data_IF_474250035643
#
_entry.id   IF_474250035643
#
_cell.length_a   1.000
_cell.length_b   1.000
_cell.length_c   1.000
_cell.angle_alpha   90.00
_cell.angle_beta   90.00
_cell.angle_gamma   90.00
#
_symmetry.space_group_name_H-M   'P 1'
#
loop_
_entity.id
_entity.type
_entity.pdbx_description
1 polymer ?
#
# COMPACT_ATOMS: atom_id res chain seq x y z
N UNK A 1 30.92 16.91 -4.67
CA UNK A 1 30.28 17.89 -4.04
C UNK A 1 29.87 17.88 -2.46
N UNK A 2 30.29 18.83 -1.66
CA UNK A 2 30.28 18.39 0.12
C UNK A 2 28.81 18.90 0.13
N UNK A 3 27.90 18.73 0.94
CA UNK A 3 26.40 18.91 0.88
C UNK A 3 26.16 20.64 0.83
N UNK A 4 27.13 21.40 1.86
CA UNK A 4 26.97 22.81 2.01
C UNK A 4 27.07 22.86 0.50
N UNK A 5 27.81 22.75 -0.55
CA UNK A 5 28.23 22.91 -2.18
C UNK A 5 26.56 22.48 -2.65
N UNK A 6 26.22 21.63 -2.38
CA UNK A 6 24.66 21.11 -3.17
C UNK A 6 23.60 21.95 -2.63
N UNK A 7 23.82 22.61 -1.23
CA UNK A 7 22.91 23.32 -0.93
C UNK A 7 22.71 24.57 -0.99
N UNK A 8 24.00 24.76 -1.94
CA UNK A 8 24.37 26.37 -2.89
C UNK A 8 24.31 26.23 -4.16
N UNK A 9 23.34 25.47 -4.54
CA UNK A 9 22.93 25.01 -5.85
C UNK A 9 21.83 25.80 -6.54
N UNK A 10 21.43 26.71 -7.12
CA UNK A 10 20.23 27.00 -7.42
C UNK A 10 19.21 26.04 -8.25
N UNK A 11 18.46 25.68 -8.27
CA UNK A 11 17.09 24.88 -8.99
C UNK A 11 17.71 24.72 -10.58
N UNK A 12 17.87 25.57 -11.13
CA UNK A 12 18.39 25.63 -12.78
C UNK A 12 19.73 24.88 -12.77
N UNK A 13 20.42 25.29 -11.98
CA UNK A 13 22.12 24.47 -11.81
C UNK A 13 21.65 22.90 -11.74
N UNK A 14 21.00 22.73 -10.77
CA UNK A 14 20.49 21.26 -10.60
C UNK A 14 19.82 20.24 -11.19
N UNK A 15 18.71 21.54 -12.41
CA UNK A 15 17.98 20.84 -13.36
C UNK A 15 19.25 20.16 -14.28
N UNK A 16 20.01 20.89 -14.20
CA UNK A 16 21.07 20.96 -15.47
C UNK A 16 22.41 19.61 -15.15
N UNK A 17 22.28 18.74 -14.08
CA UNK A 17 23.27 17.84 -13.79
C UNK A 17 22.91 16.67 -14.69
N UNK A 18 23.62 16.65 -15.30
CA UNK A 18 23.52 14.87 -15.84
C UNK A 18 23.05 13.74 -15.14
N UNK A 19 22.17 12.71 -15.44
CA UNK A 19 21.83 11.46 -14.92
C UNK A 19 23.35 10.67 -14.19
N UNK A 20 24.23 10.59 -14.75
CA UNK A 20 25.62 10.08 -14.46
C UNK A 20 26.44 10.56 -13.18
N UNK A 21 25.93 11.99 -13.41
CA UNK A 21 26.60 12.90 -11.95
C UNK A 21 25.68 12.93 -10.33
N UNK A 22 24.23 12.57 -10.79
CA UNK A 22 23.28 12.90 -9.74
C UNK A 22 23.26 11.42 -9.24
N UNK A 23 23.50 10.11 -9.95
CA UNK A 23 23.40 8.83 -9.49
C UNK A 23 25.04 9.05 -8.72
N UNK A 24 26.21 9.30 -8.89
CA UNK A 24 27.29 9.80 -8.50
C UNK A 24 26.74 10.57 -6.87
N UNK A 25 26.12 11.33 -6.95
CA UNK A 25 26.20 12.08 -5.77
C UNK A 25 25.90 11.36 -4.53
N UNK A 26 26.35 12.17 -2.97
CA UNK A 26 26.47 11.73 -1.81
C UNK A 26 25.11 11.62 -1.11
N UNK A 27 24.61 10.71 -0.70
CA UNK A 27 23.12 10.24 0.28
C UNK A 27 22.75 12.12 1.20
N UNK A 28 23.78 12.48 1.54
CA UNK A 28 23.71 13.87 2.09
C UNK A 28 23.85 14.68 1.38
N UNK A 29 24.33 14.47 0.14
CA UNK A 29 23.65 16.19 -0.51
C UNK A 29 22.33 16.04 -1.08
N UNK A 30 21.95 14.70 -1.32
CA UNK A 30 20.33 14.53 -2.21
C UNK A 30 19.79 15.20 -0.32
N UNK A 31 19.67 15.03 0.56
CA UNK A 31 19.00 15.23 1.78
C UNK A 31 19.03 16.70 1.81
N UNK A 32 19.95 17.35 1.93
CA UNK A 32 19.52 19.25 1.90
C UNK A 32 19.24 19.70 0.94
N UNK A 33 18.90 19.21 -0.36
CA UNK A 33 18.10 19.92 -1.26
C UNK A 33 16.88 20.21 -0.86
N UNK A 34 16.28 21.20 -1.24
CA UNK A 34 15.25 22.02 -1.15
C UNK A 34 13.78 21.03 -1.55
N UNK A 35 12.40 20.91 -1.04
CA UNK A 35 11.32 20.33 -1.01
C UNK A 35 11.12 20.95 -3.02
N UNK A 36 11.46 22.24 -3.61
CA UNK A 36 11.15 22.55 -4.91
C UNK A 36 12.29 22.12 -6.00
N UNK A 37 13.58 21.53 -5.10
CA UNK A 37 14.46 21.60 -6.04
C UNK A 37 14.40 19.72 -6.79
N UNK A 38 13.78 18.83 -5.34
CA UNK A 38 13.80 17.62 -5.76
C UNK A 38 12.51 17.48 -6.57
N UNK A 39 11.34 18.16 -6.56
CA UNK A 39 9.83 18.51 -8.04
C UNK A 39 10.19 19.05 -9.05
N UNK A 40 11.37 19.39 -9.29
CA UNK A 40 12.15 20.43 -10.60
C UNK A 40 12.94 19.27 -11.17
N UNK A 41 13.00 18.17 -10.33
CA UNK A 41 14.04 16.93 -11.31
C UNK A 41 12.70 16.08 -12.36
N UNK A 42 14.01 16.03 -13.88
CA UNK A 42 13.47 15.33 -14.68
C UNK A 42 12.84 13.52 -13.92
N UNK A 43 11.93 12.90 -14.14
CA UNK A 43 11.69 11.43 -13.97
C UNK A 43 12.99 10.51 -14.14
N UNK A 44 13.88 11.18 -15.64
CA UNK A 44 14.68 10.58 -15.94
C UNK A 44 16.22 10.65 -14.81
N UNK A 45 16.05 12.09 -14.10
CA UNK A 45 17.67 12.53 -13.39
C UNK A 45 16.46 11.62 -11.88
N UNK A 46 15.42 11.50 -11.58
CA UNK A 46 15.01 10.60 -10.47
C UNK A 46 15.13 9.52 -10.60
N UNK A 47 15.01 8.20 -11.85
CA UNK A 47 15.25 7.07 -12.12
C UNK A 47 16.75 6.51 -12.41
N UNK A 48 17.72 8.03 -12.14
CA UNK A 48 18.71 7.62 -12.12
C UNK A 48 19.79 7.39 -10.41
N UNK A 49 18.84 7.86 -9.37
CA UNK A 49 18.61 7.76 -8.62
C UNK A 49 18.64 6.02 -8.12
N UNK A 50 20.50 5.65 -7.26
CA UNK A 50 20.22 4.04 -6.33
C UNK A 50 18.92 4.32 -4.84
N UNK A 51 19.08 2.86 -4.62
CA UNK A 51 18.28 2.55 -3.65
C UNK A 51 18.40 3.87 -2.53
N UNK A 52 19.93 3.42 -1.91
CA UNK A 52 20.37 4.30 -0.87
C UNK A 52 20.03 5.86 -0.79
N UNK A 53 19.99 6.68 -2.12
CA UNK A 53 19.69 7.79 -2.44
C UNK A 53 18.32 8.19 -2.31
N UNK A 54 17.18 7.40 -2.90
CA UNK A 54 15.86 7.14 -2.49
C UNK A 54 15.59 7.16 -0.78
N UNK A 55 16.55 6.35 -0.36
CA UNK A 55 15.86 5.78 1.36
C UNK A 55 16.64 7.29 1.70
N UNK A 56 17.79 8.11 1.32
CA UNK A 56 17.76 9.12 1.75
C UNK A 56 17.33 10.48 2.22
N UNK A 57 16.17 10.65 1.08
CA UNK A 57 15.36 11.18 0.66
C UNK A 57 14.52 12.11 2.14
N UNK A 58 14.06 13.26 2.88
CA UNK A 58 13.57 13.29 4.00
C UNK A 58 12.19 13.38 3.27
N UNK A 59 10.84 12.50 4.39
CA UNK A 59 9.76 12.79 3.86
C UNK A 59 9.22 13.79 3.15
N UNK A 60 9.46 15.24 3.75
CA UNK A 60 9.11 16.32 2.85
C UNK A 60 9.72 16.53 1.37
N UNK A 61 11.04 16.13 1.42
CA UNK A 61 11.29 15.78 -0.43
C UNK A 61 10.45 14.72 -0.84
N UNK A 62 10.15 13.65 -0.46
CA UNK A 62 9.06 12.34 -1.22
C UNK A 62 7.76 13.01 -1.22
N UNK A 63 7.21 13.65 -0.26
CA UNK A 63 6.03 14.42 -0.52
C UNK A 63 5.78 15.48 -1.70
N UNK A 64 7.59 15.89 -1.81
CA UNK A 64 7.17 17.20 -3.02
C UNK A 64 6.92 16.72 -4.14
N UNK A 65 7.06 14.97 -4.26
CA UNK A 65 6.99 14.73 -5.75
C UNK A 65 6.10 14.98 -6.20
N UNK A 66 6.08 15.20 -7.51
CA UNK A 66 4.94 15.15 -8.74
C UNK A 66 4.16 13.98 -8.76
N UNK A 67 3.22 13.18 -9.32
CA UNK A 67 2.43 12.51 -9.20
C UNK A 67 3.05 11.46 -10.58
N UNK A 68 3.41 12.26 -11.70
CA UNK A 68 4.54 11.93 -12.75
C UNK A 68 5.91 11.46 -12.22
N UNK A 69 6.40 11.96 -10.91
CA UNK A 69 7.36 11.48 -11.07
C UNK A 69 7.41 10.25 -9.82
N UNK A 70 6.03 10.28 -9.28
CA UNK A 70 5.95 8.65 -8.58
C UNK A 70 6.11 7.49 -9.21
N UNK A 71 4.91 8.14 -10.50
CA UNK A 71 4.43 6.84 -11.25
C UNK A 71 5.85 6.31 -12.37
N UNK A 72 6.78 7.23 -12.54
CA UNK A 72 7.74 6.91 -13.13
C UNK A 72 9.21 6.63 -12.37
N UNK A 73 8.68 5.88 -11.15
CA UNK A 73 10.21 5.51 -10.49
C UNK A 73 9.75 4.24 -11.10
N UNK A 74 11.02 3.54 -10.72
CA UNK A 74 11.46 2.44 -11.20
C UNK A 74 10.47 1.03 -9.82
N UNK A 75 10.10 -0.06 -10.07
CA UNK A 75 9.43 -0.83 -9.31
C UNK A 75 10.59 -1.01 -7.84
N UNK A 76 11.89 -1.27 -8.23
CA UNK A 76 12.87 -1.19 -6.63
C UNK A 76 12.93 0.01 -6.13
N UNK A 77 13.05 1.48 -6.71
CA UNK A 77 12.81 2.79 -6.35
C UNK A 77 12.30 2.59 -5.43
N UNK A 78 10.48 2.27 -5.88
CA UNK A 78 9.67 2.23 -5.05
C UNK A 78 9.58 1.67 -3.25
N UNK A 79 10.24 0.38 -3.81
CA UNK A 79 10.51 -0.85 -2.71
C UNK A 79 11.51 -0.20 -1.81
N UNK A 80 11.97 0.73 -2.23
CA UNK A 80 13.21 1.41 -1.81
C UNK A 80 12.54 2.45 -0.88
N UNK A 81 12.10 2.77 -0.86
CA UNK A 81 10.99 3.98 0.49
C UNK A 81 11.36 3.55 1.25
N UNK A 82 11.52 3.89 2.54
CA UNK A 82 11.21 3.75 4.05
C UNK A 82 9.94 3.72 3.70
N UNK A 83 8.97 2.84 5.34
CA UNK A 83 7.84 2.83 5.52
C UNK A 83 7.22 4.81 6.05
N UNK A 84 8.27 5.09 6.53
CA UNK A 84 7.97 6.24 6.98
C UNK A 84 7.70 7.55 6.00
N UNK A 85 8.49 7.28 4.38
CA UNK A 85 8.14 8.03 3.45
C UNK A 85 7.31 7.49 2.56
N UNK A 86 6.89 6.26 2.36
CA UNK A 86 5.68 6.01 2.15
C UNK A 86 3.90 6.39 3.03
N UNK A 87 4.66 6.36 4.33
CA UNK A 87 3.24 6.97 4.93
C UNK A 87 3.27 8.27 4.33
N UNK A 88 4.26 9.35 4.01
CA UNK A 88 4.04 10.51 4.19
C UNK A 88 3.37 11.19 2.67
N UNK A 89 3.41 10.17 1.78
CA UNK A 89 2.60 10.26 -0.01
C UNK A 89 1.34 10.65 0.50
N UNK A 90 0.94 11.89 -0.21
CA UNK A 90 -0.53 12.15 -0.28
C UNK A 90 -1.03 11.16 -1.13
N UNK A 91 -2.34 11.71 -1.01
CA UNK A 91 -3.51 10.57 -1.66
C UNK A 91 -3.27 10.36 -2.91
N UNK A 92 -2.98 11.12 -3.80
CA UNK A 92 -2.70 12.03 -4.89
C UNK A 92 -1.32 11.25 -5.86
N UNK A 93 -0.30 11.15 -4.51
CA UNK A 93 0.95 10.19 -5.07
C UNK A 93 0.74 8.54 -4.84
N UNK A 94 -0.43 8.29 -3.82
CA UNK A 94 -0.96 6.69 -3.73
C UNK A 94 -1.20 6.36 -5.07
N UNK A 95 -2.34 7.37 -5.63
CA UNK A 95 -3.51 6.96 -7.40
C UNK A 95 -2.42 6.79 -7.78
N UNK A 96 -1.05 7.46 -7.95
CA UNK A 96 -0.30 7.55 -9.16
C UNK A 96 0.40 6.31 -9.01
N UNK A 97 0.76 5.78 -8.00
CA UNK A 97 1.61 4.63 -8.03
C UNK A 97 1.37 3.27 -9.15
N UNK A 98 1.89 2.79 -9.76
CA UNK A 98 1.38 1.89 -10.79
C UNK A 98 1.47 0.26 -9.92
N UNK A 99 0.35 -0.27 -10.64
CA UNK A 99 -0.09 -1.84 -10.03
C UNK A 99 1.60 -2.47 -9.91
N UNK A 100 2.44 -2.51 -10.99
CA UNK A 100 3.57 -2.75 -10.70
C UNK A 100 4.54 -2.36 -9.57
N UNK A 101 4.99 -1.26 -9.25
CA UNK A 101 5.18 -0.98 -7.84
C UNK A 101 4.48 -1.14 -6.63
N UNK A 102 3.13 -1.17 -6.81
CA UNK A 102 2.30 -2.47 -5.94
C UNK A 102 2.60 -3.29 -4.92
N UNK A 103 2.95 -4.37 -6.61
CA UNK A 103 3.58 -5.73 -6.52
C UNK A 103 4.89 -5.64 -5.79
N UNK A 104 5.44 -4.40 -6.11
CA UNK A 104 6.91 -4.77 -5.08
C UNK A 104 7.43 -4.19 -3.74
N UNK A 105 6.15 -3.55 -3.52
CA UNK A 105 6.08 -3.38 -1.85
C UNK A 105 6.01 -4.56 -0.65
N UNK A 106 6.96 -4.74 0.46
CA UNK A 106 6.51 -5.65 0.96
C UNK A 106 5.47 -5.35 1.96
N UNK A 107 4.90 -6.30 3.16
CA UNK A 107 4.27 -6.23 4.27
C UNK A 107 4.52 -5.58 5.25
N UNK A 108 5.64 -4.42 5.22
CA UNK A 108 5.99 -3.74 6.70
C UNK A 108 5.74 -2.39 5.94
N UNK A 109 5.78 -1.97 4.40
CA UNK A 109 5.42 -1.12 3.51
C UNK A 109 3.90 -0.69 3.69
N UNK A 110 2.70 -2.27 3.71
CA UNK A 110 1.11 -2.19 3.60
C UNK A 110 0.87 -1.69 4.57
N UNK A 111 1.70 -2.47 6.04
CA UNK A 111 1.32 -1.69 7.44
C UNK A 111 1.43 -0.49 7.72
N UNK A 112 2.54 -0.01 7.57
CA UNK A 112 2.56 1.54 7.45
C UNK A 112 1.89 2.98 6.79
N UNK A 113 1.08 2.19 5.44
CA UNK A 113 -0.49 3.06 5.22
C UNK A 113 -0.91 3.72 6.39
N UNK A 114 -1.49 5.12 6.13
CA UNK A 114 -2.94 5.10 6.75
C UNK A 114 -3.76 4.78 5.85
N UNK A 115 -5.00 4.80 6.99
CA UNK A 115 -6.41 4.89 6.40
C UNK A 115 -6.75 5.70 4.60
N UNK A 116 -6.42 6.59 4.45
CA UNK A 116 -6.69 7.78 3.89
C UNK A 116 -5.90 6.96 2.48
N UNK A 117 -4.92 6.78 2.49
CA UNK A 117 -3.82 6.38 1.64
C UNK A 117 -4.48 4.99 1.17
N UNK A 118 -5.06 4.24 1.99
CA UNK A 118 -5.50 2.59 1.53
C UNK A 118 -6.82 3.16 0.95
N UNK A 119 -7.65 3.78 1.09
CA UNK A 119 -9.24 4.43 0.92
C UNK A 119 -8.72 4.96 -0.50
N UNK A 120 -7.94 5.08 -0.79
CA UNK A 120 -7.17 6.08 -2.26
C UNK A 120 -6.68 4.97 -2.70
N UNK A 121 -6.25 4.15 -2.51
CA UNK A 121 -5.30 2.58 -3.44
C UNK A 121 -6.66 2.06 -4.19
N UNK A 122 -6.44 2.16 -5.72
CA UNK A 122 -7.48 1.78 -6.86
C UNK A 122 -7.57 0.07 -6.40
N UNK A 123 -8.21 -0.48 -7.10
CA UNK A 123 -9.16 -1.43 -6.67
C UNK A 123 -8.06 -2.85 -7.61
N UNK A 124 -7.76 -2.06 -8.68
CA UNK A 124 -6.79 -2.96 -9.43
C UNK A 124 -5.46 -3.63 -9.11
N UNK A 125 -5.25 -2.25 -8.03
CA UNK A 125 -3.80 -1.86 -7.27
C UNK A 125 -3.81 -2.84 -5.83
N UNK A 126 -5.12 -3.09 -5.31
CA UNK A 126 -5.07 -4.07 -3.62
C UNK A 126 -5.43 -5.21 -4.48
N UNK A 127 -5.67 -5.89 -6.02
CA UNK A 127 -5.55 -6.90 -6.43
C UNK A 127 -3.77 -7.72 -6.74
N UNK A 128 -3.32 -6.69 -6.74
CA UNK A 128 -1.79 -6.75 -6.73
C UNK A 128 -1.05 -7.20 -5.62
N UNK A 129 -1.90 -6.95 -4.23
CA UNK A 129 -1.06 -7.12 -3.53
C UNK A 129 -0.99 -8.85 -2.52
N UNK A 130 -0.13 -9.45 -2.11
CA UNK A 130 -0.30 -11.08 -1.87
C UNK A 130 -0.82 -11.29 -0.41
N UNK A 131 -0.75 -12.79 -0.23
CA UNK A 131 -1.68 -13.03 1.34
C UNK A 131 -0.83 -12.70 2.26
N UNK A 132 0.45 -12.31 1.53
CA UNK A 132 1.28 -11.84 3.06
C UNK A 132 1.03 -10.34 3.83
N UNK A 133 0.57 -9.30 2.46
CA UNK A 133 0.52 -8.14 2.67
C UNK A 133 -0.80 -8.36 2.54
N UNK A 134 -1.92 -8.94 3.10
CA UNK A 134 -2.82 -8.97 3.21
C UNK A 134 -2.88 -9.26 4.81
N UNK A 135 -1.88 -10.37 5.17
CA UNK A 135 -1.54 -11.21 6.65
C UNK A 135 -1.70 -9.43 7.65
N UNK A 136 -0.56 -8.54 6.87
CA UNK A 136 -0.12 -7.45 7.79
C UNK A 136 -1.34 -6.17 7.79
N UNK A 137 -2.42 -6.45 7.37
CA UNK A 137 -3.56 -5.38 7.98
C UNK A 137 -3.95 -5.51 8.80
N UNK A 138 -3.87 -4.26 9.55
CA UNK A 138 -4.56 -4.11 10.91
C UNK A 138 -6.13 -3.90 11.11
N UNK A 139 -6.35 -4.14 12.05
CA UNK A 139 -8.43 -3.92 12.16
C UNK A 139 -8.18 -2.77 11.58
N UNK A 140 -8.12 -1.37 11.96
CA UNK A 140 -8.44 0.10 11.45
C UNK A 140 -7.82 0.19 9.98
N UNK A 141 -6.68 -0.77 9.78
CA UNK A 141 -7.01 -0.60 7.85
C UNK A 141 -7.66 -1.46 7.31
N UNK A 142 -8.37 -2.52 7.87
CA UNK A 142 -9.07 -3.16 6.92
C UNK A 142 -10.87 -2.95 7.31
N UNK A 143 -11.19 -2.20 7.89
CA UNK A 143 -11.90 -1.09 8.38
C UNK A 143 -12.48 -0.40 7.50
N UNK A 144 -11.01 0.32 7.25
CA UNK A 144 -11.31 1.93 5.73
C UNK A 144 -10.94 1.28 4.68
N UNK A 145 -10.88 0.33 3.93
CA UNK A 145 -11.25 -0.36 2.73
C UNK A 145 -12.78 -0.43 2.49
N UNK A 146 -13.52 -0.47 1.50
CA UNK A 146 -14.54 -0.10 0.95
C UNK A 146 -14.96 -1.38 0.67
N UNK A 147 -16.44 -1.69 0.48
CA UNK A 147 -17.08 -2.85 -0.30
C UNK A 147 -16.34 -3.38 -1.41
N UNK A 148 -16.20 -2.46 -2.19
CA UNK A 148 -15.71 -2.13 -4.10
C UNK A 148 -14.04 -2.84 -3.80
N UNK A 149 -13.34 -2.23 -2.46
CA UNK A 149 -11.96 -2.98 -2.32
C UNK A 149 -11.84 -4.04 -2.30
N UNK A 150 -12.58 -4.63 -1.11
CA UNK A 150 -12.81 -6.19 -0.59
C UNK A 150 -13.14 -6.76 -1.88
N UNK A 151 -13.93 -6.38 -2.79
CA UNK A 151 -14.55 -7.64 -3.72
C UNK A 151 -13.18 -7.90 -5.24
N UNK A 152 -12.20 -6.78 -4.77
CA UNK A 152 -11.08 -7.12 -5.85
C UNK A 152 -10.16 -7.79 -5.72
N UNK A 153 -9.52 -8.15 -3.74
CA UNK A 153 -8.90 -8.65 -3.32
C UNK A 153 -9.44 -10.31 -4.21
N UNK A 154 -7.62 -10.91 -4.65
CA UNK A 154 -8.06 -12.33 -5.23
C UNK A 154 -8.85 -13.39 -3.81
N UNK A 155 -9.23 -14.47 -4.63
CA UNK A 155 -9.81 -15.32 -3.88
C UNK A 155 -8.63 -16.42 -3.11
N UNK A 156 -7.46 -16.69 -3.27
CA UNK A 156 -6.35 -17.31 -2.99
C UNK A 156 -6.27 -16.43 -1.54
N UNK A 157 -6.33 -15.05 -1.55
CA UNK A 157 -5.71 -14.68 -0.35
C UNK A 157 -6.45 -14.34 0.77
N UNK A 158 -7.57 -14.56 0.50
CA UNK A 158 -8.92 -14.58 1.55
C UNK A 158 -8.42 -15.03 3.42
N UNK A 159 -8.17 -16.24 2.92
CA UNK A 159 -7.32 -17.09 3.68
C UNK A 159 -6.54 -16.59 4.71
N UNK A 160 -5.44 -15.57 4.31
CA UNK A 160 -4.08 -15.23 5.03
C UNK A 160 -4.96 -13.88 5.88
N UNK A 161 -5.93 -12.96 5.54
CA UNK A 161 -6.54 -12.03 6.33
C UNK A 161 -6.72 -12.63 7.90
N UNK A 162 -5.71 -11.58 8.72
CA UNK A 162 -5.99 -11.78 10.62
C UNK A 162 -7.31 -11.91 10.69
N UNK A 163 -7.90 -12.96 11.36
CA UNK A 163 -9.27 -12.83 12.44
C UNK A 163 -9.21 -11.24 12.51
N UNK A 164 -8.50 -10.73 13.14
CA UNK A 164 -8.85 -9.23 14.15
C UNK A 164 -9.23 -8.54 12.71
N UNK A 165 -8.45 -8.70 11.87
CA UNK A 165 -8.74 -7.48 10.57
C UNK A 165 -10.24 -7.84 10.13
N UNK A 166 -10.63 -9.40 9.54
CA UNK A 166 -11.85 -9.79 9.61
C UNK A 166 -13.19 -9.33 9.96
N UNK A 167 -12.63 -9.41 11.39
CA UNK A 167 -13.88 -8.84 12.35
C UNK A 167 -14.21 -7.25 12.42
N UNK A 168 -13.40 -6.35 11.33
CA UNK A 168 -13.40 -4.83 11.56
C UNK A 168 -13.80 -4.73 10.02
N UNK A 169 -14.35 -5.62 9.31
CA UNK A 169 -14.68 -5.23 7.59
C UNK A 169 -16.22 -5.15 8.01
N UNK A 170 -16.67 -4.23 7.05
CA UNK A 170 -17.77 -3.28 7.05
C UNK A 170 -18.73 -4.86 6.83
N UNK A 171 -20.28 -4.49 7.43
CA UNK A 171 -21.14 -5.38 6.92
C UNK A 171 -21.70 -5.33 5.63
N UNK A 172 -21.43 -4.02 4.93
CA UNK A 172 -21.27 -4.12 3.18
C UNK A 172 -20.96 -4.76 2.85
N UNK A 173 -19.47 -4.74 2.91
CA UNK A 173 -18.33 -5.58 2.24
C UNK A 173 -18.54 -6.66 2.63
N UNK A 174 -18.41 -7.24 3.48
CA UNK A 174 -18.98 -8.75 3.99
C UNK A 174 -20.21 -9.27 3.02
N UNK A 175 -21.02 -8.39 2.84
CA UNK A 175 -22.38 -8.59 1.96
C UNK A 175 -22.04 -8.48 0.64
N UNK A 176 -21.02 -8.02 0.35
CA UNK A 176 -20.38 -8.09 -0.81
C UNK A 176 -19.61 -8.86 -1.93
N UNK A 177 -19.06 -9.84 -0.74
CA UNK A 177 -18.19 -10.72 -0.97
C UNK A 177 -18.90 -11.53 -1.62
N UNK A 178 -18.04 -12.45 -3.04
CA UNK A 178 -18.26 -13.94 -3.58
C UNK A 178 -18.77 -15.20 -2.65
N UNK A 179 -18.99 -15.43 -3.31
CA UNK A 179 -19.45 -17.04 -2.33
C UNK A 179 -17.91 -17.79 -2.52
N UNK A 180 -17.06 -17.56 -3.51
CA UNK A 180 -15.91 -18.26 -3.99
C UNK A 180 -14.84 -17.37 -2.82
N UNK A 181 -14.91 -16.42 -2.26
CA UNK A 181 -14.62 -15.67 -1.37
C UNK A 181 -14.45 -15.38 -0.05
N UNK A 182 -15.72 -15.85 0.11
CA UNK A 182 -15.98 -16.42 1.29
C UNK A 182 -15.74 -18.20 1.67
N UNK A 183 -16.00 -19.08 0.64
CA UNK A 183 -15.83 -19.87 0.83
C UNK A 183 -13.83 -20.58 0.93
N UNK A 184 -12.72 -19.35 0.65
CA UNK A 184 -11.77 -19.79 1.21
C UNK A 184 -11.26 -18.71 2.66
N UNK A 185 -12.05 -18.37 3.40
CA UNK A 185 -12.23 -18.25 5.00
C UNK A 185 -11.74 -19.70 5.30
N UNK A 186 -10.97 -19.73 6.31
CA UNK A 186 -10.80 -21.50 7.33
C UNK A 186 -11.92 -20.93 8.52
N UNK A 187 -12.26 -22.25 9.56
CA UNK A 187 -12.74 -22.53 10.08
C UNK A 187 -12.53 -21.54 11.23
N UNK A 188 -11.38 -20.60 11.63
CA UNK A 188 -10.97 -19.79 12.67
C UNK A 188 -11.66 -18.60 11.69
N UNK A 189 -11.81 -18.10 11.01
CA UNK A 189 -12.11 -16.74 10.56
C UNK A 189 -13.74 -16.98 10.68
N UNK A 190 -14.01 -17.97 9.81
CA UNK A 190 -15.60 -17.96 10.46
C UNK A 190 -15.97 -17.69 11.46
N UNK A 191 -15.56 -18.24 12.72
CA UNK A 191 -15.70 -18.16 14.17
C UNK A 191 -15.62 -16.46 14.44
N UNK A 192 -14.63 -15.68 13.96
CA UNK A 192 -14.32 -14.51 14.14
C UNK A 192 -15.48 -13.49 13.65
N UNK A 193 -16.30 -13.82 12.56
CA UNK A 193 -17.32 -13.06 11.90
C UNK A 193 -18.16 -12.89 13.33
N UNK A 194 -18.24 -11.18 13.01
CA UNK A 194 -19.41 -10.62 14.05
C UNK A 194 -20.97 -11.31 13.84
N UNK A 195 -21.34 -10.94 14.97
CA UNK A 195 -22.83 -11.34 14.81
C UNK A 195 -23.85 -10.55 13.87
N UNK A 196 -23.19 -9.20 13.19
CA UNK A 196 -23.66 -8.13 12.45
C UNK A 196 -23.31 -8.38 10.84
N UNK A 197 -21.90 -8.96 10.82
CA UNK A 197 -21.40 -9.40 9.61
C UNK A 197 -22.26 -10.67 9.36
N UNK A 198 -22.58 -11.94 10.26
CA UNK A 198 -22.93 -13.16 9.61
C UNK A 198 -24.77 -12.74 9.27
N UNK A 199 -25.30 -11.43 10.05
CA UNK A 199 -26.81 -11.20 9.24
C UNK A 199 -26.79 -10.48 8.38
N UNK A 200 -25.69 -9.79 7.62
CA UNK A 200 -25.46 -9.18 6.83
C UNK A 200 -25.17 -10.28 5.21
N UNK A 201 -25.03 -11.10 5.61
CA UNK A 201 -25.03 -12.57 4.59
C UNK A 201 -26.10 -12.75 3.75
N UNK A 202 -26.05 -12.48 2.47
CA UNK A 202 -27.25 -13.14 1.25
C UNK A 202 -27.18 -14.85 1.52
N UNK A 203 -28.76 -14.85 1.27
CA UNK A 203 -29.19 -16.60 1.03
C UNK A 203 -28.29 -17.06 0.18
N UNK A 204 -27.92 -16.04 -1.19
CA UNK A 204 -26.52 -17.31 -2.17
C UNK A 204 -25.78 -17.40 -1.21
N UNK A 205 -25.04 -16.03 -0.36
CA UNK A 205 -23.94 -16.59 0.28
C UNK A 205 -23.61 -17.62 1.69
N UNK A 206 -25.30 -17.60 2.03
CA UNK A 206 -25.84 -18.96 3.40
C UNK A 206 -25.41 -19.94 2.96
N UNK A 207 -26.03 -20.13 1.51
CA UNK A 207 -26.15 -21.92 0.49
C UNK A 207 -25.02 -21.96 0.09
N UNK A 208 -23.81 -21.29 -0.03
CA UNK A 208 -22.57 -21.70 -0.29
C UNK A 208 -21.50 -22.03 0.98
N UNK A 209 -22.26 -21.89 2.50
CA UNK A 209 -21.29 -22.49 3.11
C UNK A 209 -21.09 -23.63 3.56
N UNK A 210 -20.01 -24.29 3.72
CA UNK A 210 -19.74 -25.97 4.44
C UNK A 210 -20.61 -26.35 5.24
N UNK A 211 -20.82 -27.60 5.57
CA UNK A 211 -20.86 -28.09 6.82
C UNK A 211 -19.62 -28.11 7.89
N UNK A 212 -18.34 -27.89 7.76
CA UNK A 212 -17.26 -27.55 8.22
C UNK A 212 -17.12 -26.46 8.92
N UNK A 213 -17.70 -25.31 7.97
CA UNK A 213 -17.57 -23.96 8.34
C UNK A 213 -18.79 -23.76 9.36
N UNK A 214 -19.88 -24.49 9.08
CA UNK A 214 -21.25 -24.12 9.93
C UNK A 214 -21.02 -24.53 11.15
N UNK A 215 -20.23 -25.78 11.41
CA UNK A 215 -19.57 -26.20 12.75
C UNK A 215 -18.46 -25.23 13.81
N UNK A 216 -18.26 -24.22 12.62
CA UNK A 216 -16.90 -23.52 13.36
C UNK A 216 -17.91 -22.16 14.02
N UNK A 217 -18.66 -21.94 13.28
CA UNK A 217 -20.06 -21.13 13.98
C UNK A 217 -20.89 -21.46 14.89
N UNK A 218 -20.81 -22.72 15.63
CA UNK A 218 -21.59 -23.18 16.75
C UNK A 218 -20.16 -23.29 18.02
N UNK A 219 -19.59 -22.94 17.71
CA UNK A 219 -18.33 -23.57 19.53
C UNK A 219 -17.83 -22.75 19.57
N UNK A 220 -18.15 -21.11 19.61
CA UNK A 220 -17.48 -20.06 20.20
C UNK A 220 -18.38 -18.76 20.73
N UNK A 221 -19.31 -19.54 20.80
CA UNK A 221 -20.55 -18.68 21.48
C UNK A 221 -21.09 -19.16 22.85
N UNK A 222 -20.60 -20.05 23.79
CA UNK A 222 -20.94 -20.67 25.10
C UNK A 222 -19.98 -19.61 26.02
#
# INVERSE_FOLDING_TARGET
LSSAQVAALTDAQLRAIETADLAAMATAGLAVLATDSISGFSTRQLGALGSDQWQALTTAQVRALTTAQVAGMATEDAAALTTDQLAALSTEQIVALTTAQWAGLDSADIAALGTDQLQAMETRDLAALDSVDLAALSSTQAAALSAAQWRAVETADFGAISTLALAAVSTDAIAGLSTLQLSALGSDQWGALTSDQLRSLTTAQIAGITTEDLGALTTDRS
#
